data_IF_531920679831
#
_entry.id   IF_531920679831
#
_cell.length_a   1.000
_cell.length_b   1.000
_cell.length_c   1.000
_cell.angle_alpha   90.00
_cell.angle_beta   90.00
_cell.angle_gamma   90.00
#
_symmetry.space_group_name_H-M   'P 1'
#
loop_
_entity.id
_entity.type
_entity.pdbx_description
1 polymer ?
#
# COMPACT_ATOMS: atom_id res chain seq x y z
N UNK A 1 35.34 -63.92 -40.11
CA UNK A 1 34.82 -64.19 -38.03
C UNK A 1 36.19 -63.32 -37.64
N UNK A 2 35.42 -62.11 -36.96
CA UNK A 2 36.27 -61.54 -36.08
C UNK A 2 35.93 -61.64 -34.57
N UNK A 3 37.16 -61.81 -34.06
CA UNK A 3 37.39 -61.77 -32.43
C UNK A 3 36.71 -60.66 -31.70
N UNK A 4 36.64 -60.80 -30.46
CA UNK A 4 35.68 -60.07 -29.28
C UNK A 4 36.85 -58.91 -29.15
N UNK A 5 36.85 -57.71 -29.03
CA UNK A 5 37.80 -56.51 -28.20
C UNK A 5 36.82 -56.22 -26.99
N UNK A 6 37.46 -56.26 -25.76
CA UNK A 6 37.38 -56.10 -24.53
C UNK A 6 37.99 -54.48 -24.08
N UNK A 7 36.45 -53.73 -24.07
CA UNK A 7 36.51 -52.37 -23.47
C UNK A 7 37.12 -52.77 -21.80
N UNK A 8 38.48 -51.73 -21.46
CA UNK A 8 38.49 -51.96 -20.27
C UNK A 8 38.01 -50.06 -20.18
N UNK A 9 37.81 -50.11 -18.89
CA UNK A 9 36.61 -49.21 -17.97
C UNK A 9 37.33 -47.54 -18.44
N UNK A 10 36.74 -46.98 -18.28
CA UNK A 10 37.31 -45.96 -18.15
C UNK A 10 36.26 -44.97 -17.07
N UNK A 11 36.22 -44.89 -15.89
CA UNK A 11 35.13 -44.53 -14.54
C UNK A 11 35.32 -42.99 -13.93
N UNK A 12 35.69 -42.47 -14.85
CA UNK A 12 36.69 -41.21 -14.79
C UNK A 12 35.46 -39.88 -15.24
N UNK A 13 34.34 -39.67 -15.88
CA UNK A 13 33.43 -38.72 -16.37
C UNK A 13 32.31 -38.28 -15.00
N UNK A 14 32.28 -39.34 -14.07
CA UNK A 14 31.29 -38.86 -12.81
C UNK A 14 31.29 -37.91 -12.16
N UNK A 15 33.07 -37.44 -12.05
CA UNK A 15 33.01 -36.40 -10.43
C UNK A 15 33.04 -34.78 -10.75
N UNK A 16 32.80 -34.77 -12.56
CA UNK A 16 33.11 -33.50 -12.77
C UNK A 16 31.94 -32.76 -12.27
N UNK A 17 30.50 -33.66 -12.84
CA UNK A 17 29.02 -33.50 -12.45
C UNK A 17 29.20 -33.10 -11.53
N UNK A 18 29.55 -33.51 -10.42
CA UNK A 18 28.61 -33.47 -9.01
C UNK A 18 29.77 -32.13 -7.94
N UNK A 19 30.74 -31.86 -8.89
CA UNK A 19 31.59 -30.55 -8.05
C UNK A 19 30.73 -29.34 -8.95
N UNK A 20 30.28 -29.12 -10.01
CA UNK A 20 29.76 -28.50 -10.70
C UNK A 20 28.54 -27.47 -10.07
N UNK A 21 27.63 -28.63 -9.21
CA UNK A 21 26.25 -28.49 -8.92
C UNK A 21 26.47 -28.07 -7.35
N UNK A 22 27.56 -28.28 -6.44
CA UNK A 22 27.84 -28.20 -5.71
C UNK A 22 28.17 -26.36 -5.48
N UNK A 23 28.89 -25.95 -6.16
CA UNK A 23 29.60 -24.63 -6.79
C UNK A 23 28.91 -23.76 -6.94
N UNK A 24 27.55 -23.84 -7.73
CA UNK A 24 26.14 -23.12 -8.09
C UNK A 24 25.77 -23.15 -6.88
N UNK A 25 25.47 -23.63 -5.82
CA UNK A 25 24.39 -23.99 -5.21
C UNK A 25 25.02 -22.55 -4.20
N UNK A 26 26.66 -22.87 -3.64
CA UNK A 26 27.61 -22.20 -2.80
C UNK A 26 27.42 -20.47 -3.03
N UNK A 27 27.51 -20.66 -4.54
CA UNK A 27 27.81 -19.13 -4.94
C UNK A 27 26.36 -18.56 -4.83
N UNK A 28 25.43 -19.29 -5.29
CA UNK A 28 24.01 -18.36 -5.28
C UNK A 28 23.68 -18.12 -3.74
N UNK A 29 24.21 -19.51 -2.69
CA UNK A 29 23.97 -18.83 -1.11
C UNK A 29 24.59 -17.97 -1.11
N UNK A 30 25.86 -18.14 -1.40
CA UNK A 30 27.15 -16.71 -0.74
C UNK A 30 26.73 -14.98 -2.13
N UNK A 31 25.91 -15.32 -2.51
CA UNK A 31 25.44 -14.16 -3.35
C UNK A 31 24.15 -13.75 -2.82
N UNK A 32 23.06 -14.76 -2.09
CA UNK A 32 21.56 -14.32 -1.39
C UNK A 32 22.17 -13.81 -0.70
N UNK A 33 22.93 -14.49 0.62
CA UNK A 33 24.12 -13.52 1.72
C UNK A 33 24.13 -12.40 1.35
N UNK A 34 25.36 -12.04 0.73
CA UNK A 34 25.40 -10.83 0.39
C UNK A 34 24.72 -9.85 0.05
N UNK A 35 23.11 -10.31 -1.16
CA UNK A 35 22.91 -9.27 -1.15
C UNK A 35 21.60 -9.08 -0.03
N UNK A 36 21.09 -10.10 0.77
CA UNK A 36 20.93 -9.76 2.40
C UNK A 36 21.10 -9.42 3.29
N UNK A 37 22.26 -9.26 3.39
CA UNK A 37 23.21 -8.73 4.43
C UNK A 37 23.72 -7.43 4.18
N UNK A 38 23.71 -6.95 2.48
CA UNK A 38 24.17 -5.71 2.03
C UNK A 38 22.91 -4.86 2.12
N UNK A 39 21.37 -5.50 2.70
CA UNK A 39 20.18 -4.11 2.96
C UNK A 39 20.09 -4.90 4.74
N UNK A 40 20.80 -4.91 5.49
CA UNK A 40 20.47 -5.13 6.74
C UNK A 40 21.94 -5.00 7.59
N UNK A 41 22.38 -4.22 7.53
CA UNK A 41 23.34 -3.33 8.89
C UNK A 41 23.11 -1.72 8.83
N UNK A 42 22.15 -1.19 9.97
CA UNK A 42 22.15 -0.62 10.47
C UNK A 42 22.11 -0.55 11.82
N UNK A 43 23.57 -0.86 12.65
CA UNK A 43 23.78 -0.85 14.06
C UNK A 43 23.01 -1.33 14.86
N UNK A 44 23.37 -3.02 15.57
CA UNK A 44 23.17 -3.13 16.69
C UNK A 44 23.36 -1.48 17.98
N UNK A 45 22.81 -0.93 18.52
CA UNK A 45 22.90 -0.72 19.76
C UNK A 45 21.92 -1.45 20.87
N UNK A 46 22.30 -1.95 21.47
CA UNK A 46 21.20 -2.26 22.42
C UNK A 46 20.49 -1.25 23.25
N UNK A 47 19.35 -0.61 22.60
CA UNK A 47 18.84 -0.28 23.64
C UNK A 47 17.59 -0.97 24.02
N UNK A 48 17.84 -1.63 25.37
CA UNK A 48 16.86 -1.74 26.28
C UNK A 48 15.56 -1.04 26.51
N UNK A 49 14.74 -1.09 25.58
CA UNK A 49 13.24 -0.91 26.29
C UNK A 49 12.35 -1.49 25.14
N UNK A 50 11.31 -2.12 25.21
CA UNK A 50 10.06 -2.70 24.59
C UNK A 50 8.84 -1.93 23.75
N UNK A 51 8.77 -2.71 22.53
CA UNK A 51 7.77 -2.42 21.84
C UNK A 51 7.99 -3.27 20.80
N UNK A 52 7.08 -4.83 20.85
CA UNK A 52 6.73 -5.12 19.94
C UNK A 52 6.73 -4.58 18.98
N UNK A 53 7.50 -4.44 17.83
CA UNK A 53 6.99 -3.37 16.48
C UNK A 53 6.56 -4.69 15.36
N UNK A 54 5.37 -4.63 15.41
CA UNK A 54 4.48 -5.87 14.83
C UNK A 54 4.70 -5.60 13.50
N UNK A 55 5.65 -6.58 12.75
CA UNK A 55 5.44 -5.96 10.90
C UNK A 55 4.90 -5.75 10.50
N UNK A 56 3.73 -4.36 10.32
CA UNK A 56 2.93 -3.68 9.41
C UNK A 56 3.39 -4.08 7.67
N UNK A 57 2.68 -4.94 7.44
CA UNK A 57 3.34 -5.21 5.73
C UNK A 57 3.03 -3.48 5.51
N UNK A 58 3.85 -3.43 4.06
CA UNK A 58 3.82 -1.81 3.33
C UNK A 58 2.66 -1.95 3.03
N UNK A 59 1.71 -1.30 3.72
CA UNK A 59 0.40 -0.37 3.50
C UNK A 59 0.46 -0.14 2.27
N UNK A 60 -0.65 0.20 1.49
CA UNK A 60 -0.79 1.28 0.10
C UNK A 60 -1.09 2.60 0.56
N UNK A 61 -0.69 2.74 -0.38
CA UNK A 61 -0.65 4.78 -0.24
C UNK A 61 -2.09 5.15 -0.66
N UNK A 62 -2.90 5.90 0.07
CA UNK A 62 -4.72 5.94 0.00
C UNK A 62 -4.85 7.36 0.20
N UNK A 63 -6.02 7.72 -0.83
CA UNK A 63 -6.62 8.89 -1.42
C UNK A 63 -8.20 9.01 -0.87
N UNK A 64 -8.32 9.20 0.81
CA UNK A 64 -9.79 8.83 0.87
C UNK A 64 -10.65 10.60 1.01
N UNK A 65 -11.66 10.22 0.20
CA UNK A 65 -12.61 11.37 0.35
C UNK A 65 -13.39 11.48 1.52
N UNK A 66 -13.65 12.39 2.55
CA UNK A 66 -14.00 12.60 3.78
C UNK A 66 -15.05 12.75 3.67
N UNK A 67 -16.59 12.13 3.01
CA UNK A 67 -17.91 12.68 2.79
C UNK A 67 -18.37 12.15 4.16
N UNK A 68 -19.56 12.51 4.67
CA UNK A 68 -20.54 12.49 5.64
C UNK A 68 -20.23 10.98 5.81
N UNK A 69 -20.52 9.89 5.52
CA UNK A 69 -20.37 8.53 5.62
C UNK A 69 -19.03 8.20 6.37
N UNK A 70 -17.70 8.92 5.16
CA UNK A 70 -17.06 8.04 5.86
C UNK A 70 -16.19 9.06 6.98
N UNK A 71 -16.56 9.96 7.64
CA UNK A 71 -16.57 10.47 8.48
C UNK A 71 -17.14 9.82 9.49
N UNK A 72 -18.23 9.45 9.54
CA UNK A 72 -19.52 8.47 10.58
C UNK A 72 -18.61 7.22 10.95
N UNK A 73 -17.49 6.73 10.16
CA UNK A 73 -16.98 5.11 10.37
C UNK A 73 -16.48 5.16 11.38
N UNK A 74 -16.26 4.21 12.58
CA UNK A 74 -15.70 4.08 13.63
C UNK A 74 -14.14 3.33 13.36
N UNK A 75 -13.03 4.27 12.61
CA UNK A 75 -12.06 3.97 12.35
C UNK A 75 -11.06 4.52 13.32
N UNK A 76 -10.05 3.82 13.85
CA UNK A 76 -9.24 4.60 14.83
C UNK A 76 -8.05 5.65 14.07
N UNK A 77 -8.32 6.85 13.57
CA UNK A 77 -7.64 7.86 12.69
C UNK A 77 -5.92 7.62 13.09
N UNK A 78 -5.78 7.15 14.05
CA UNK A 78 -4.94 7.96 14.98
C UNK A 78 -3.22 7.11 14.40
N UNK A 79 -3.81 5.10 14.14
CA UNK A 79 -2.95 4.08 13.92
C UNK A 79 -2.43 4.64 12.22
N UNK A 80 -3.21 5.59 11.35
CA UNK A 80 -2.98 5.86 9.90
C UNK A 80 -2.27 7.21 9.82
N UNK A 81 -1.93 7.99 10.96
CA UNK A 81 -1.26 9.01 10.51
C UNK A 81 -0.34 9.23 9.92
N UNK A 82 0.65 7.95 10.28
CA UNK A 82 2.53 7.96 9.77
C UNK A 82 1.86 7.50 8.59
N UNK A 83 1.50 7.00 8.06
CA UNK A 83 1.09 6.06 6.80
C UNK A 83 1.03 6.96 5.52
N UNK A 84 1.05 6.59 4.79
CA UNK A 84 0.81 7.37 3.01
C UNK A 84 -0.64 7.78 2.92
N UNK A 85 -1.44 8.10 3.49
CA UNK A 85 -2.98 8.68 3.61
C UNK A 85 -2.86 10.30 3.61
N UNK A 86 -4.09 10.82 2.40
CA UNK A 86 -4.23 12.31 2.36
C UNK A 86 -6.20 12.15 2.56
N UNK A 87 -6.67 12.74 3.09
CA UNK A 87 -8.13 12.65 3.47
C UNK A 87 -8.87 14.30 2.42
N UNK A 88 -8.91 13.87 1.65
CA UNK A 88 -9.88 15.14 1.01
C UNK A 88 -11.26 15.58 1.62
N UNK A 89 -11.31 16.20 2.18
CA UNK A 89 -12.94 17.08 2.52
C UNK A 89 -13.76 17.93 1.89
N UNK A 90 -14.68 17.77 1.09
CA UNK A 90 -15.63 18.36 -0.03
C UNK A 90 -16.35 19.07 0.86
N UNK A 91 -15.98 20.90 1.33
CA UNK A 91 -16.64 21.46 2.38
C UNK A 91 -18.06 21.68 1.65
N UNK A 92 -18.52 21.70 0.31
CA UNK A 92 -19.46 22.09 -0.04
C UNK A 92 -20.60 20.84 0.47
N UNK A 93 -20.39 19.58 0.76
CA UNK A 93 -20.87 18.59 1.11
C UNK A 93 -21.07 18.08 2.62
N UNK A 94 -19.72 18.82 3.55
CA UNK A 94 -19.66 18.27 5.26
C UNK A 94 -20.17 19.48 5.77
N UNK A 95 -20.76 20.18 5.47
CA UNK A 95 -21.25 21.78 6.05
C UNK A 95 -19.94 22.45 6.65
N UNK A 96 -19.02 22.18 5.94
CA UNK A 96 -17.69 23.36 6.18
C UNK A 96 -16.99 22.70 7.37
N UNK A 97 -17.28 21.09 7.86
CA UNK A 97 -16.68 20.95 8.73
C UNK A 97 -16.22 19.54 8.78
N UNK A 98 -14.76 19.08 9.73
CA UNK A 98 -14.37 17.74 9.70
C UNK A 98 -14.54 17.16 10.95
N UNK A 99 -15.15 16.57 11.32
CA UNK A 99 -15.37 15.18 12.84
C UNK A 99 -13.67 15.41 13.53
N UNK A 100 -14.31 16.59 14.17
CA UNK A 100 -13.31 16.70 15.35
C UNK A 100 -12.59 15.92 15.62
N UNK A 101 -12.24 14.89 16.25
CA UNK A 101 -11.51 13.59 16.69
C UNK A 101 -10.83 13.22 15.33
N UNK A 102 -11.26 13.41 14.30
CA UNK A 102 -10.15 13.33 13.42
C UNK A 102 -9.57 13.88 12.98
N UNK A 103 -9.30 15.27 13.21
CA UNK A 103 -9.12 16.21 13.28
C UNK A 103 -7.70 16.25 14.25
N UNK A 104 -8.32 16.10 15.37
CA UNK A 104 -7.48 16.20 16.53
C UNK A 104 -6.50 14.91 16.48
N UNK A 105 -6.84 13.63 16.03
CA UNK A 105 -5.67 13.04 15.54
C UNK A 105 -4.71 13.26 14.79
N UNK A 106 -4.86 14.03 13.95
CA UNK A 106 -4.10 14.36 12.65
C UNK A 106 -3.34 15.32 13.23
N UNK A 107 -3.74 16.56 13.90
CA UNK A 107 -3.04 17.74 14.51
C UNK A 107 -2.35 17.04 15.79
N UNK A 108 -2.83 16.51 16.69
CA UNK A 108 -1.54 15.42 18.07
C UNK A 108 -0.66 15.03 17.59
N UNK A 109 -0.36 14.82 16.13
CA UNK A 109 0.57 14.05 15.74
C UNK A 109 1.16 15.16 14.70
N UNK A 110 1.17 15.87 14.72
CA UNK A 110 1.86 16.88 13.39
C UNK A 110 1.72 17.09 12.11
N UNK A 111 0.95 15.89 11.43
CA UNK A 111 -0.20 15.60 10.24
C UNK A 111 -0.99 16.49 9.93
N UNK A 112 -1.41 17.63 10.13
CA UNK A 112 -2.48 18.28 10.08
C UNK A 112 -2.32 18.68 8.67
N UNK A 113 -1.26 18.71 7.65
CA UNK A 113 -0.76 18.66 6.04
C UNK A 113 -1.47 17.46 5.47
N UNK A 114 -1.54 16.36 5.81
CA UNK A 114 -2.14 15.41 5.59
C UNK A 114 -4.29 15.73 4.90
N UNK A 115 -4.51 16.49 6.35
CA UNK A 115 -6.19 16.88 5.66
C UNK A 115 -6.09 18.02 4.71
N UNK A 116 -6.44 18.07 3.71
CA UNK A 116 -7.00 18.90 2.23
C UNK A 116 -8.36 19.16 2.37
N UNK A 117 -8.96 20.28 2.54
CA UNK A 117 -10.22 20.93 2.35
C UNK A 117 -10.48 21.61 0.82
N UNK A 118 -11.27 20.75 0.68
CA UNK A 118 -11.84 20.86 -0.96
C UNK A 118 -13.02 22.21 -1.09
N UNK A 119 -12.78 22.83 -1.87
CA UNK A 119 -14.20 23.65 -1.56
C UNK A 119 -15.40 23.29 -3.18
N UNK A 120 -14.47 22.84 -3.78
CA UNK A 120 -15.57 21.95 -4.89
C UNK A 120 -14.90 20.85 -5.53
N UNK A 121 -15.82 20.59 -6.21
CA UNK A 121 -15.28 18.83 -6.50
C UNK A 121 -14.58 19.01 -7.58
N UNK A 122 -14.44 19.54 -8.61
CA UNK A 122 -13.44 19.72 -9.64
C UNK A 122 -12.25 19.94 -9.00
N UNK A 123 -11.73 20.97 -7.93
CA UNK A 123 -10.31 21.08 -6.98
C UNK A 123 -10.32 19.93 -6.22
N UNK A 124 -11.30 18.82 -5.68
CA UNK A 124 -11.05 17.50 -5.00
C UNK A 124 -10.32 16.87 -6.38
N UNK A 125 -11.46 16.44 -7.46
CA UNK A 125 -10.31 15.43 -8.46
C UNK A 125 -8.96 15.77 -8.87
N UNK A 126 -8.90 17.31 -8.88
CA UNK A 126 -7.72 17.68 -9.33
C UNK A 126 -6.78 17.50 -8.28
N UNK A 127 -7.06 17.53 -6.80
CA UNK A 127 -5.98 16.66 -6.04
C UNK A 127 -5.37 15.62 -6.15
N UNK A 128 -6.98 14.29 -6.91
CA UNK A 128 -6.82 13.31 -6.56
C UNK A 128 -5.66 12.91 -7.63
N UNK A 129 -6.02 13.67 -9.04
CA UNK A 129 -5.32 13.22 -9.98
C UNK A 129 -3.38 13.75 -9.72
N UNK A 130 -3.45 15.22 -8.64
CA UNK A 130 -2.34 15.63 -8.63
C UNK A 130 -1.34 14.83 -7.45
N UNK A 131 -2.19 13.86 -6.24
CA UNK A 131 -1.70 12.94 -5.36
C UNK A 131 -1.12 11.60 -5.95
N UNK A 132 -1.93 11.49 -6.53
CA UNK A 132 -1.47 9.87 -7.45
C UNK A 132 -1.52 8.54 -6.61
N UNK A 133 -2.32 8.40 -5.37
CA UNK A 133 -2.35 7.78 -4.55
C UNK A 133 -2.72 6.48 -5.61
N UNK A 134 -2.24 5.57 -4.49
CA UNK A 134 -2.35 4.02 -5.38
C UNK A 134 -4.36 3.73 -5.02
N UNK A 135 -4.60 4.13 -4.23
CA UNK A 135 -6.16 3.49 -4.07
C UNK A 135 -7.04 5.16 -3.73
N UNK A 136 -8.25 5.47 -4.45
CA UNK A 136 -9.10 6.56 -3.85
C UNK A 136 -9.85 5.88 -3.43
N UNK A 137 -10.75 6.43 -2.03
CA UNK A 137 -11.57 5.76 -1.48
C UNK A 137 -12.48 6.51 -1.32
N UNK A 138 -13.83 5.97 -1.71
CA UNK A 138 -15.07 7.17 -1.66
C UNK A 138 -16.70 6.34 -1.83
N UNK A 139 -17.55 7.28 -1.11
CA UNK A 139 -18.71 6.44 -0.89
C UNK A 139 -19.51 7.46 -1.81
N UNK A 140 -19.92 7.11 -3.50
CA UNK A 140 -20.84 8.01 -4.07
C UNK A 140 -22.35 8.68 -3.57
N UNK A 141 -22.78 7.86 -2.83
CA UNK A 141 -24.04 8.27 -2.42
C UNK A 141 -24.05 9.25 -2.14
N UNK A 142 -22.81 9.63 -1.49
CA UNK A 142 -22.97 10.77 -0.42
C UNK A 142 -22.86 12.02 -1.53
N UNK A 143 -22.58 11.77 -2.61
CA UNK A 143 -22.58 12.81 -3.46
C UNK A 143 -24.02 13.17 -4.18
N UNK A 144 -24.66 12.38 -4.71
CA UNK A 144 -25.75 11.51 -5.77
C UNK A 144 -27.06 12.87 -4.77
N UNK A 145 -26.90 13.95 -4.99
CA UNK A 145 -28.29 14.37 -4.31
C UNK A 145 -29.35 13.55 -4.93
N UNK A 146 -30.47 14.40 -4.10
CA UNK A 146 -31.76 13.77 -3.75
C UNK A 146 -33.37 13.46 -5.39
N UNK A 147 -31.59 14.32 -6.63
CA UNK A 147 -32.71 14.84 -7.52
C UNK A 147 -32.84 13.82 -8.69
N UNK A 148 -31.74 12.67 -8.52
CA UNK A 148 -31.60 11.43 -9.94
C UNK A 148 -30.89 12.30 -11.04
N UNK A 149 -29.92 13.31 -10.68
CA UNK A 149 -29.11 13.58 -11.89
C UNK A 149 -27.58 12.63 -11.65
N UNK A 150 -27.75 11.65 -12.91
CA UNK A 150 -26.68 10.07 -13.59
C UNK A 150 -25.42 10.61 -13.81
N UNK A 151 -25.22 12.00 -12.71
CA UNK A 151 -24.11 12.70 -13.26
C UNK A 151 -22.65 11.75 -12.34
N UNK A 152 -21.91 11.06 -12.81
CA UNK A 152 -21.20 10.11 -12.66
C UNK A 152 -20.04 11.15 -11.58
N UNK A 153 -20.47 10.91 -10.25
CA UNK A 153 -19.53 11.39 -8.91
C UNK A 153 -18.48 11.43 -9.39
N UNK A 154 -17.34 9.90 -10.02
CA UNK A 154 -16.08 10.15 -10.74
C UNK A 154 -15.68 10.09 -11.89
N UNK A 155 -14.96 11.32 -12.29
CA UNK A 155 -14.49 11.37 -13.81
C UNK A 155 -13.83 10.31 -13.79
N UNK A 156 -14.53 9.78 -15.52
CA UNK A 156 -14.17 9.19 -16.16
C UNK A 156 -11.97 8.53 -16.26
N UNK A 157 -11.20 9.79 -16.65
CA UNK A 157 -10.04 10.19 -16.38
C UNK A 157 -9.15 9.86 -14.88
N UNK A 158 -10.35 9.34 -14.03
CA UNK A 158 -9.72 9.04 -12.79
C UNK A 158 -8.59 7.71 -12.73
N UNK A 159 -9.13 6.42 -13.45
CA UNK A 159 -8.36 5.14 -13.34
C UNK A 159 -7.27 5.45 -14.48
N UNK A 160 -6.74 6.87 -15.05
CA UNK A 160 -5.26 6.95 -14.97
C UNK A 160 -4.07 7.62 -14.28
N UNK A 161 -4.85 7.99 -13.42
CA UNK A 161 -4.04 8.04 -11.97
C UNK A 161 -3.77 7.54 -11.12
N UNK A 162 -5.20 6.47 -10.66
CA UNK A 162 -5.33 5.96 -9.17
C UNK A 162 -5.19 4.34 -10.10
N UNK A 163 -4.37 3.74 -8.91
CA UNK A 163 -4.68 2.18 -10.05
C UNK A 163 -6.16 1.54 -9.27
N UNK A 164 -6.63 1.88 -7.97
CA UNK A 164 -7.80 1.13 -7.51
C UNK A 164 -8.76 2.54 -7.37
N UNK A 165 -9.65 1.96 -7.71
CA UNK A 165 -10.75 3.23 -6.53
C UNK A 165 -12.11 2.32 -6.08
N UNK A 166 -12.07 2.27 -5.20
CA UNK A 166 -13.24 1.76 -4.18
C UNK A 166 -14.43 3.03 -3.77
N UNK A 167 -15.50 2.36 -4.37
CA UNK A 167 -16.71 3.64 -4.38
C UNK A 167 -17.67 2.05 -3.80
N UNK A 168 -17.78 2.28 -2.51
CA UNK A 168 -18.63 1.46 -1.64
C UNK A 168 -19.06 1.94 -0.81
N UNK A 169 -20.82 1.64 -0.86
CA UNK A 169 -22.16 2.26 0.24
C UNK A 169 -21.74 0.77 1.46
N UNK A 170 -21.50 -0.09 1.37
CA UNK A 170 -20.78 -0.81 2.61
C UNK A 170 -20.04 -0.33 3.26
N UNK A 171 -20.14 -0.47 4.72
CA UNK A 171 -19.45 0.13 5.83
C UNK A 171 -18.34 -0.97 5.99
N UNK A 172 -18.42 -1.77 6.07
CA UNK A 172 -17.52 -2.97 6.31
C UNK A 172 -16.44 -3.42 5.33
N UNK A 173 -16.49 -2.66 3.90
CA UNK A 173 -15.56 -2.92 2.69
C UNK A 173 -14.67 -1.62 2.62
N UNK A 174 -15.36 -0.87 3.37
CA UNK A 174 -14.94 0.45 3.34
C UNK A 174 -13.89 0.98 4.44
N UNK A 175 -14.16 -0.05 5.96
CA UNK A 175 -13.33 0.13 6.44
C UNK A 175 -12.32 -1.14 6.22
N UNK A 176 -12.63 -2.46 5.69
CA UNK A 176 -11.68 -3.23 5.45
C UNK A 176 -10.71 -2.71 4.19
N UNK A 177 -10.81 -1.74 3.57
CA UNK A 177 -10.12 -1.29 2.21
C UNK A 177 -9.48 -0.05 3.31
N UNK A 178 -9.41 0.55 4.32
CA UNK A 178 -8.82 1.91 5.10
C UNK A 178 -8.08 1.34 6.02
N UNK A 179 -8.47 0.19 6.78
CA UNK A 179 -7.50 -0.55 7.16
C UNK A 179 -6.61 -1.57 7.05
N UNK A 180 -7.03 -1.85 5.59
CA UNK A 180 -5.57 -2.97 5.11
C UNK A 180 -4.86 -3.52 5.81
#
# INVERSE_FOLDING_TARGET
MVPPASRRLSKSRALGIVGATVAILATSYYFYQKLTSASGDDDLRPLKDGSATKNKKARKSKCVIMSKSLQGLSIDWSEYVTEDVVLLVPMSQTEGSVREAIKQAFYSSGNEHKIILCDNMDGLWSCVRRLGKFQCILNSKDFSGADGSDTAVVPEDIGRFVNFVVDSDIESVLIDTICN
#
